data_IF_316920262706
#
_entry.id   IF_316920262706
#
_cell.length_a   1.000
_cell.length_b   1.000
_cell.length_c   1.000
_cell.angle_alpha   90.00
_cell.angle_beta   90.00
_cell.angle_gamma   90.00
#
_symmetry.space_group_name_H-M   'P 1'
#
loop_
_entity.id
_entity.type
_entity.pdbx_description
1 polymer ?
#
# COMPACT_ATOMS: atom_id res chain seq x y z
N UNK A 1 4.96 4.36 0.58
CA UNK A 1 4.92 2.98 -0.06
C UNK A 1 5.89 1.99 0.49
N UNK A 2 5.58 0.61 0.96
CA UNK A 2 6.23 -0.18 1.91
C UNK A 2 5.60 -1.83 1.56
N UNK A 3 5.74 -2.09 -0.12
CA UNK A 3 5.67 -3.42 -0.28
C UNK A 3 6.69 -4.37 0.39
N UNK A 4 6.00 -5.26 0.89
CA UNK A 4 7.18 -6.22 1.48
C UNK A 4 6.62 -7.63 0.71
N UNK A 5 8.04 -8.40 0.67
CA UNK A 5 7.79 -9.73 0.04
C UNK A 5 9.11 -10.64 0.23
N UNK A 6 8.91 -11.91 0.58
CA UNK A 6 9.66 -12.88 0.69
C UNK A 6 9.96 -13.98 -0.04
N UNK A 7 11.09 -14.75 -0.01
CA UNK A 7 11.66 -15.64 -1.02
C UNK A 7 12.31 -16.87 -0.06
N UNK A 8 12.64 -17.79 -0.54
CA UNK A 8 13.48 -18.81 -0.44
C UNK A 8 14.85 -18.93 -1.04
N UNK A 9 15.82 -19.08 -0.78
CA UNK A 9 16.87 -19.27 -1.59
C UNK A 9 18.34 -20.01 -0.61
N UNK A 10 18.84 -20.85 -1.59
CA UNK A 10 19.59 -21.52 -0.93
C UNK A 10 21.18 -20.90 -1.18
N UNK A 11 21.58 -19.66 -1.48
CA UNK A 11 22.53 -18.96 -1.25
C UNK A 11 23.02 -18.12 -0.46
N UNK A 12 24.07 -18.20 0.10
CA UNK A 12 24.66 -17.79 1.45
C UNK A 12 25.12 -16.61 1.50
N UNK A 13 24.88 -15.35 0.15
CA UNK A 13 25.05 -13.98 0.32
C UNK A 13 24.25 -13.28 1.52
N UNK A 14 24.71 -12.61 1.74
CA UNK A 14 24.03 -11.58 2.62
C UNK A 14 23.30 -10.66 2.14
N UNK A 15 22.02 -10.10 3.24
CA UNK A 15 20.75 -9.56 2.16
C UNK A 15 21.69 -8.24 1.44
N UNK A 16 22.58 -7.04 2.18
CA UNK A 16 23.31 -6.54 1.41
C UNK A 16 23.57 -6.86 -0.25
N UNK A 17 23.97 -7.71 -0.18
CA UNK A 17 24.10 -8.34 -1.72
C UNK A 17 23.04 -8.55 -2.23
N UNK A 18 22.37 -8.67 -1.94
CA UNK A 18 20.91 -9.33 -2.67
C UNK A 18 20.10 -7.76 -2.88
N UNK A 19 20.57 -6.49 -2.04
CA UNK A 19 19.70 -5.47 -2.11
C UNK A 19 20.46 -4.90 -3.50
N UNK A 20 21.81 -4.93 -3.47
CA UNK A 20 22.81 -4.67 -4.27
C UNK A 20 22.58 -5.21 -5.48
N UNK A 21 22.39 -6.28 -5.96
CA UNK A 21 22.30 -7.37 -7.25
C UNK A 21 20.91 -7.44 -7.71
N UNK A 22 19.51 -7.36 -6.99
CA UNK A 22 18.26 -7.02 -7.64
C UNK A 22 18.04 -5.48 -7.77
N UNK A 23 18.85 -4.59 -6.84
CA UNK A 23 18.59 -3.14 -7.65
C UNK A 23 19.71 -3.22 -9.18
N UNK A 24 20.28 -3.67 -9.49
CA UNK A 24 21.33 -3.40 -10.49
C UNK A 24 20.35 -4.47 -11.66
N UNK A 25 19.99 -5.39 -11.63
CA UNK A 25 19.02 -5.89 -12.47
C UNK A 25 17.74 -5.74 -12.78
N UNK A 26 17.20 -4.71 -11.54
CA UNK A 26 15.36 -4.68 -11.58
C UNK A 26 15.17 -3.20 -13.03
N UNK A 27 14.73 -3.12 -13.28
CA UNK A 27 13.83 -2.12 -14.41
C UNK A 27 13.99 -1.02 -13.54
N UNK A 28 14.19 -0.01 -13.69
CA UNK A 28 14.33 1.79 -13.26
C UNK A 28 13.26 2.25 -11.95
N UNK A 29 11.98 1.33 -12.52
CA UNK A 29 10.93 1.84 -11.49
C UNK A 29 10.25 1.37 -10.55
N UNK A 30 11.39 -0.27 -10.22
CA UNK A 30 11.39 -0.83 -9.26
C UNK A 30 12.53 -1.14 -8.32
N UNK A 31 12.71 -0.66 -7.16
CA UNK A 31 13.58 -0.33 -5.82
C UNK A 31 13.32 -1.11 -5.13
N UNK A 32 14.33 -1.90 -4.70
CA UNK A 32 14.66 -2.57 -3.09
C UNK A 32 15.23 -1.83 -2.41
N UNK A 33 14.37 -1.66 -1.56
CA UNK A 33 14.92 -0.36 -0.10
C UNK A 33 15.25 -1.23 1.26
N UNK A 34 15.30 -2.32 1.43
CA UNK A 34 15.67 -3.27 2.99
C UNK A 34 15.80 -4.40 1.81
N UNK A 35 16.98 -5.64 2.65
CA UNK A 35 16.86 -6.63 2.91
C UNK A 35 17.48 -7.35 4.02
N UNK A 36 16.61 -8.48 4.41
CA UNK A 36 16.48 -8.73 5.88
C UNK A 36 16.92 -10.30 5.74
N UNK A 37 17.28 -11.03 6.42
CA UNK A 37 17.34 -12.71 6.92
C UNK A 37 15.80 -13.01 8.01
N UNK A 38 15.17 -13.75 7.36
CA UNK A 38 13.50 -14.16 8.10
C UNK A 38 13.89 -15.10 8.74
N UNK A 39 13.17 -15.82 10.00
CA UNK A 39 13.11 -17.15 9.73
C UNK A 39 12.60 -17.68 9.04
N UNK A 40 12.10 -19.01 8.91
CA UNK A 40 11.42 -20.04 7.62
C UNK A 40 9.97 -19.88 8.00
N UNK A 41 9.39 -19.71 8.52
CA UNK A 41 8.01 -19.93 8.95
C UNK A 41 7.57 -17.91 8.56
N UNK A 42 8.55 -17.28 8.40
CA UNK A 42 7.86 -15.86 7.68
C UNK A 42 7.32 -15.32 6.36
N UNK A 43 5.93 -14.52 7.14
CA UNK A 43 4.83 -14.66 5.80
C UNK A 43 4.31 -13.43 5.93
N UNK A 44 4.66 -12.57 4.93
CA UNK A 44 4.90 -11.04 5.28
C UNK A 44 3.39 -10.53 5.04
N UNK A 45 2.53 -11.32 4.17
CA UNK A 45 0.96 -11.32 4.29
C UNK A 45 0.28 -11.71 5.36
N UNK A 46 0.43 -12.96 6.29
CA UNK A 46 -0.36 -13.34 7.01
C UNK A 46 0.34 -13.05 8.46
N UNK A 47 1.58 -12.48 8.70
CA UNK A 47 2.17 -11.70 9.56
C UNK A 47 2.07 -10.68 10.11
N UNK A 48 1.72 -9.19 8.87
CA UNK A 48 1.60 -8.08 8.52
C UNK A 48 0.24 -7.82 9.72
N UNK A 49 0.72 -6.71 10.90
CA UNK A 49 -0.08 -6.48 11.57
C UNK A 49 -1.53 -5.63 11.32
N UNK A 50 -0.70 -4.39 10.08
CA UNK A 50 -2.11 -3.11 9.53
C UNK A 50 -1.15 -3.08 7.96
N UNK A 51 -1.96 -2.63 6.95
CA UNK A 51 -1.64 -2.17 6.05
C UNK A 51 -1.63 -0.31 5.67
N UNK A 52 -1.02 0.66 5.22
CA UNK A 52 -1.33 2.02 5.43
C UNK A 52 -1.12 2.66 4.08
N UNK A 53 -2.31 3.15 3.65
CA UNK A 53 -2.32 3.53 2.03
C UNK A 53 -2.40 5.16 2.23
N UNK A 54 -2.37 5.38 1.08
CA UNK A 54 -1.90 7.27 0.97
C UNK A 54 -2.92 7.10 -0.69
N UNK A 55 -3.39 7.53 -0.34
CA UNK A 55 -3.92 8.78 -2.02
C UNK A 55 -3.89 10.37 -2.06
N UNK A 56 -3.46 10.28 -3.11
CA UNK A 56 -2.88 11.86 -2.95
C UNK A 56 -3.64 12.34 -4.63
N UNK A 57 -4.46 13.62 -4.37
CA UNK A 57 -5.19 14.62 -4.89
C UNK A 57 -4.47 15.62 -5.83
N UNK A 58 -4.80 15.97 -6.70
CA UNK A 58 -4.84 16.93 -7.60
C UNK A 58 -6.54 17.41 -7.73
N UNK A 59 -6.32 18.71 -6.88
CA UNK A 59 -7.51 19.79 -6.95
C UNK A 59 -6.92 20.72 -7.89
N UNK A 60 -7.19 20.78 -9.51
CA UNK A 60 -6.93 21.27 -10.34
C UNK A 60 -8.00 21.85 -11.52
N UNK A 61 -7.97 22.92 -11.95
CA UNK A 61 -8.57 22.91 -13.23
C UNK A 61 -7.95 22.53 -14.92
N UNK A 62 -6.78 22.82 -14.26
CA UNK A 62 -5.26 22.04 -15.59
C UNK A 62 -4.35 21.26 -14.88
N UNK A 63 -4.15 20.39 -15.95
CA UNK A 63 -3.44 18.80 -15.36
C UNK A 63 -2.23 19.09 -15.28
N UNK A 64 -1.77 18.35 -14.70
CA UNK A 64 -0.01 18.72 -13.94
C UNK A 64 0.56 17.37 -14.86
N UNK A 65 2.00 17.94 -15.90
CA UNK A 65 2.34 16.99 -16.65
C UNK A 65 3.21 16.20 -15.47
N UNK A 66 3.80 17.00 -14.02
CA UNK A 66 4.67 15.91 -13.49
C UNK A 66 3.59 15.34 -12.43
N UNK A 67 2.55 15.39 -12.59
CA UNK A 67 1.81 14.49 -11.69
C UNK A 67 1.10 13.74 -12.09
N UNK A 68 0.73 13.68 -13.20
CA UNK A 68 -0.50 12.77 -14.26
C UNK A 68 -0.22 11.34 -13.98
N UNK A 69 0.50 10.61 -13.34
CA UNK A 69 1.04 8.81 -13.29
C UNK A 69 1.16 8.77 -11.72
N UNK A 70 1.02 9.61 -10.92
CA UNK A 70 0.77 9.30 -9.27
C UNK A 70 -0.28 10.00 -8.62
N UNK A 71 -0.80 10.52 -9.37
CA UNK A 71 -2.40 11.28 -8.44
C UNK A 71 -3.30 11.55 -9.32
N UNK A 72 -4.74 11.42 -8.41
CA UNK A 72 -5.61 11.47 -9.23
C UNK A 72 -6.46 12.95 -9.63
N UNK A 73 -6.72 13.58 -10.56
CA UNK A 73 -6.76 14.91 -10.54
C UNK A 73 -8.01 15.11 -10.30
N UNK A 74 -8.74 15.75 -9.23
CA UNK A 74 -10.38 16.26 -9.51
C UNK A 74 -10.12 17.93 -10.13
N UNK A 75 -11.37 18.35 -10.43
CA UNK A 75 -11.57 19.97 -11.16
C UNK A 75 -12.33 20.26 -10.07
N UNK A 76 -13.35 19.78 -8.94
CA UNK A 76 -14.11 20.21 -8.74
C UNK A 76 -13.88 20.61 -6.75
N UNK A 77 -14.70 21.50 -6.63
CA UNK A 77 -13.88 22.16 -5.52
C UNK A 77 -14.23 21.19 -4.10
N UNK A 78 -13.24 20.92 -3.72
CA UNK A 78 -13.15 19.71 -2.41
C UNK A 78 -13.31 20.68 -0.83
N UNK A 79 -14.04 20.40 -0.45
CA UNK A 79 -14.18 20.83 1.28
C UNK A 79 -14.03 19.44 2.22
N UNK A 80 -12.44 20.14 2.15
CA UNK A 80 -11.04 19.36 2.83
C UNK A 80 -11.79 19.17 4.46
N UNK A 81 -12.07 20.04 4.75
CA UNK A 81 -13.13 20.24 6.42
C UNK A 81 -14.46 19.01 6.16
N UNK A 82 -14.89 18.97 5.24
CA UNK A 82 -15.94 17.89 5.43
C UNK A 82 -15.77 16.74 4.91
N UNK A 83 -14.88 16.63 4.22
CA UNK A 83 -14.07 15.05 3.72
C UNK A 83 -13.20 14.41 5.20
N UNK A 84 -12.27 15.48 5.88
CA UNK A 84 -11.89 14.96 7.60
C UNK A 84 -12.95 14.45 8.15
N UNK A 85 -14.21 15.23 8.51
CA UNK A 85 -15.13 14.88 9.26
C UNK A 85 -15.58 13.65 8.73
N UNK A 86 -15.78 13.46 7.53
CA UNK A 86 -16.22 12.38 7.23
C UNK A 86 -15.39 10.67 7.50
N UNK A 87 -14.04 11.33 7.08
CA UNK A 87 -12.92 9.86 7.67
C UNK A 87 -12.91 9.64 8.94
N UNK A 88 -12.93 10.63 10.05
CA UNK A 88 -12.96 10.05 11.31
C UNK A 88 -14.74 9.03 11.76
N UNK A 89 -15.53 9.44 10.82
CA UNK A 89 -16.53 8.36 10.95
C UNK A 89 -16.46 6.90 10.38
N UNK A 90 -15.09 6.72 9.43
CA UNK A 90 -14.43 5.60 8.97
C UNK A 90 -14.01 4.59 10.33
N UNK A 91 -13.22 5.40 11.35
CA UNK A 91 -12.33 5.22 12.23
C UNK A 91 -12.63 3.61 12.73
N UNK A 92 -12.48 2.37 13.49
CA UNK A 92 -12.63 1.79 14.62
C UNK A 92 -13.85 0.19 13.38
N UNK A 93 -14.32 -0.43 14.02
CA UNK A 93 -14.50 -1.69 13.35
C UNK A 93 -15.88 -1.88 12.82
N UNK A 94 -16.00 -1.97 11.31
CA UNK A 94 -17.32 -1.71 10.87
C UNK A 94 -17.30 -3.00 9.63
N UNK A 95 -18.48 -3.12 9.09
CA UNK A 95 -18.19 -3.96 7.86
C UNK A 95 -18.21 -2.78 6.87
N UNK A 96 -17.09 -3.00 5.89
CA UNK A 96 -16.92 -2.20 4.82
C UNK A 96 -17.29 -3.02 3.74
N UNK A 97 -18.38 -3.81 3.30
CA UNK A 97 -19.19 -4.36 2.30
C UNK A 97 -19.41 -3.68 1.21
N UNK A 98 -20.03 -2.49 1.31
CA UNK A 98 -20.22 -1.84 0.60
C UNK A 98 -19.07 -0.70 -0.16
N UNK A 99 -17.96 -0.48 0.38
CA UNK A 99 -16.52 -0.35 -0.77
C UNK A 99 -16.03 -1.44 -0.91
N UNK A 100 -16.51 -2.77 -0.80
CA UNK A 100 -15.49 -4.11 -1.10
C UNK A 100 -15.46 -4.37 -2.69
N UNK A 101 -14.71 -4.92 -3.11
CA UNK A 101 -14.76 -5.07 -5.08
C UNK A 101 -14.93 -6.75 -4.63
N UNK A 102 -15.30 -7.60 -5.39
CA UNK A 102 -14.81 -8.71 -5.40
C UNK A 102 -14.19 -9.67 -4.60
N UNK A 103 -14.61 -10.25 -3.76
CA UNK A 103 -14.08 -10.94 -2.89
C UNK A 103 -13.35 -12.50 -3.12
N UNK A 104 -12.03 -12.23 -2.18
CA UNK A 104 -11.30 -13.24 -3.13
C UNK A 104 -11.83 -15.12 -2.92
N UNK A 105 -12.58 -15.04 -2.06
CA UNK A 105 -12.57 -16.14 -1.18
C UNK A 105 -14.05 -16.01 -0.90
N UNK A 106 -15.44 -17.13 -1.28
CA UNK A 106 -16.56 -17.15 -0.99
C UNK A 106 -17.11 -17.26 0.52
N UNK A 107 -17.60 -16.44 0.87
CA UNK A 107 -17.67 -16.33 2.52
C UNK A 107 -16.13 -15.59 3.54
N UNK A 108 -15.18 -14.61 2.82
CA UNK A 108 -14.67 -13.69 3.22
C UNK A 108 -15.08 -12.60 4.04
N UNK A 109 -14.66 -12.43 5.77
CA UNK A 109 -15.01 -11.56 5.60
C UNK A 109 -15.10 -9.71 5.24
N UNK A 110 -15.94 -8.83 5.04
CA UNK A 110 -15.68 -7.61 4.63
C UNK A 110 -15.68 -6.66 6.03
N UNK A 111 -15.78 -7.18 7.22
CA UNK A 111 -15.28 -6.43 7.95
C UNK A 111 -13.58 -6.30 8.33
N UNK A 112 -13.67 -4.81 9.07
CA UNK A 112 -12.17 -4.31 9.17
C UNK A 112 -12.01 -3.12 10.38
N UNK A 113 -10.79 -2.98 10.82
CA UNK A 113 -10.56 -1.81 12.07
C UNK A 113 -9.63 -1.03 11.14
N UNK A 114 -10.32 0.51 11.15
CA UNK A 114 -9.31 1.05 10.46
C UNK A 114 -8.92 2.08 11.84
N UNK A 115 -7.70 2.23 12.06
CA UNK A 115 -6.53 2.33 13.05
C UNK A 115 -6.27 4.04 13.12
N UNK A 116 -6.61 4.43 11.98
CA UNK A 116 -6.20 6.34 11.92
C UNK A 116 -7.23 7.08 10.61
N UNK A 117 -7.25 7.96 10.18
CA UNK A 117 -7.81 8.43 8.94
C UNK A 117 -7.34 9.68 8.72
#
# INVERSE_FOLDING_TARGET
MGQVVAFDTESKHPPETFLNAMNFHLPDDIVVKAAYRTGPAFDPRRHAISRRYRYTLVNSVTRSPTRRLTTSRIHENLETGLMSRGAILMEGIHDFARFAGPLERLGASTVREIFSA
#
